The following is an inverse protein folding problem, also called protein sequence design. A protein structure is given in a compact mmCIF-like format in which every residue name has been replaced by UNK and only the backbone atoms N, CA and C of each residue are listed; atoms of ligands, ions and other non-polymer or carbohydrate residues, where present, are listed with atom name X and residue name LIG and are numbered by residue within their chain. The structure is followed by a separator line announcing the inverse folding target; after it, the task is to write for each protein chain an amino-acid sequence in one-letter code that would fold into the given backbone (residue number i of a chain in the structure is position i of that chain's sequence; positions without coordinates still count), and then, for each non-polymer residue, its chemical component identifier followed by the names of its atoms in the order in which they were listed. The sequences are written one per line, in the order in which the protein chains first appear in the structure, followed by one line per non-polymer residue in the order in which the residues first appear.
data_IF_541498697528
#
_entry.id   IF_541498697528
#
_cell.length_a   1.000
_cell.length_b   1.000
_cell.length_c   1.000
_cell.angle_alpha   90.00
_cell.angle_beta   90.00
_cell.angle_gamma   90.00
#
_symmetry.space_group_name_H-M   'P 1'
#
loop_
_entity.id
_entity.type
_entity.pdbx_description
1 polymer ?
#
# COMPACT_ATOMS: atom_id res chain seq x y z
N UNK A 1 33.51 0.08 7.86
CA UNK A 1 32.52 0.50 6.31
C UNK A 1 32.40 -0.36 5.28
N UNK A 2 31.11 -1.13 5.48
CA UNK A 2 31.23 -2.90 4.54
C UNK A 2 30.75 -2.17 3.23
N UNK A 3 31.32 -3.04 2.28
CA UNK A 3 30.80 -2.80 0.77
C UNK A 3 29.25 -2.48 0.66
N UNK A 4 28.72 -3.72 0.99
CA UNK A 4 27.00 -3.73 1.13
C UNK A 4 26.09 -2.09 0.48
N UNK A 5 27.05 -1.07 1.27
CA UNK A 5 26.37 0.48 1.24
C UNK A 5 26.91 1.35 0.24
N UNK A 6 27.76 0.72 -0.52
CA UNK A 6 28.29 1.40 -1.94
C UNK A 6 27.57 1.03 -3.12
N UNK A 7 26.53 1.88 -3.59
CA UNK A 7 26.43 1.75 -5.51
C UNK A 7 27.68 2.54 -6.14
N UNK A 8 28.49 1.76 -6.92
CA UNK A 8 29.31 2.03 -7.83
C UNK A 8 30.24 2.93 -6.95
N UNK A 9 30.73 2.64 -5.75
CA UNK A 9 31.51 3.57 -4.82
C UNK A 9 31.21 4.61 -4.89
N UNK A 10 29.96 5.09 -4.42
CA UNK A 10 29.30 5.93 -3.57
C UNK A 10 28.50 5.51 -2.34
N UNK A 11 28.16 6.15 -1.30
CA UNK A 11 27.03 5.69 -0.29
C UNK A 11 26.34 5.94 -0.98
N UNK A 12 24.94 4.73 -0.75
CA UNK A 12 23.57 4.43 -1.28
C UNK A 12 23.04 5.85 -1.32
N UNK A 13 23.14 6.97 0.09
CA UNK A 13 22.45 8.43 -0.38
C UNK A 13 22.76 9.19 -1.14
N UNK A 14 24.12 9.78 -1.70
CA UNK A 14 24.59 10.83 -2.17
C UNK A 14 24.97 9.77 -3.78
N UNK A 15 24.50 9.00 -3.84
CA UNK A 15 24.90 8.48 -5.32
C UNK A 15 23.90 9.44 -6.55
N UNK A 16 24.60 10.09 -7.19
CA UNK A 16 23.43 10.26 -8.32
C UNK A 16 23.16 9.19 -9.63
N UNK A 17 21.83 9.38 -9.20
CA UNK A 17 21.26 8.20 -10.23
C UNK A 17 20.87 8.70 -11.86
N UNK A 18 21.36 7.98 -12.77
CA UNK A 18 21.23 8.44 -13.79
C UNK A 18 19.90 8.59 -14.33
N UNK A 19 19.65 9.00 -15.34
CA UNK A 19 18.57 9.25 -16.40
C UNK A 19 17.48 8.24 -16.18
N UNK A 20 18.23 6.87 -16.72
CA UNK A 20 17.61 5.42 -16.56
C UNK A 20 16.48 5.26 -15.28
N UNK A 21 17.40 5.14 -13.99
CA UNK A 21 17.40 4.72 -12.82
C UNK A 21 16.37 5.33 -12.17
N UNK A 22 16.52 6.95 -12.99
CA UNK A 22 15.89 8.02 -11.95
C UNK A 22 14.41 8.12 -12.44
N UNK A 23 14.24 7.55 -13.62
CA UNK A 23 12.90 7.05 -14.50
C UNK A 23 12.33 6.05 -13.84
N UNK A 24 12.88 4.93 -13.50
CA UNK A 24 12.69 3.72 -12.97
C UNK A 24 11.81 4.10 -11.44
N UNK A 25 12.79 4.62 -10.86
CA UNK A 25 12.52 4.98 -9.10
C UNK A 25 10.92 5.84 -9.34
N UNK A 26 10.99 6.59 -10.37
CA UNK A 26 9.69 7.63 -10.66
C UNK A 26 8.34 6.55 -10.98
N UNK A 27 8.31 5.55 -11.90
CA UNK A 27 7.40 4.72 -12.40
C UNK A 27 7.44 3.69 -11.14
N UNK A 28 8.09 2.86 -10.47
CA UNK A 28 7.44 2.48 -9.22
C UNK A 28 7.17 3.29 -8.48
N UNK A 29 7.18 4.48 -7.71
CA UNK A 29 6.96 5.61 -7.06
C UNK A 29 5.16 5.91 -7.32
N UNK A 30 5.07 6.01 -8.87
CA UNK A 30 3.66 6.42 -9.11
C UNK A 30 2.79 5.01 -9.24
N UNK A 31 3.01 4.18 -9.65
CA UNK A 31 2.46 2.66 -9.77
C UNK A 31 2.28 1.84 -8.70
N UNK A 32 3.85 1.74 -8.11
CA UNK A 32 3.12 0.49 -7.13
C UNK A 32 3.45 0.99 -5.62
N UNK A 33 4.16 2.12 -5.43
CA UNK A 33 3.67 2.87 -3.97
C UNK A 33 2.54 3.40 -3.77
N UNK A 34 2.56 4.06 -5.29
CA UNK A 34 1.43 5.38 -5.06
C UNK A 34 0.19 4.66 -5.12
N UNK A 35 -0.16 3.63 -5.90
CA UNK A 35 -1.64 2.51 -5.81
C UNK A 35 -1.96 2.09 -4.30
N UNK A 36 -0.83 2.08 -3.57
CA UNK A 36 -1.17 1.33 -2.06
C UNK A 36 -1.89 2.80 -1.15
N UNK A 37 -0.92 3.48 -1.11
CA UNK A 37 -1.35 4.67 -0.64
C UNK A 37 -2.09 5.63 -0.86
N UNK A 38 -2.35 5.57 -2.41
CA UNK A 38 -3.49 6.37 -2.90
C UNK A 38 -5.16 5.25 -2.04
N UNK A 39 -5.14 4.20 -2.51
CA UNK A 39 -6.21 3.27 -2.30
C UNK A 39 -6.70 3.27 -0.45
N UNK A 40 -5.34 3.22 0.39
CA UNK A 40 -5.55 3.19 1.73
C UNK A 40 -6.29 4.78 2.37
N UNK A 41 -5.81 5.91 1.30
CA UNK A 41 -5.89 6.79 2.30
C UNK A 41 -7.61 7.56 1.54
N UNK A 42 -7.98 6.81 0.72
CA UNK A 42 -8.96 7.04 -0.06
C UNK A 42 -10.09 6.38 0.74
N UNK A 43 -10.10 4.78 0.93
CA UNK A 43 -10.83 3.95 1.67
C UNK A 43 -10.86 4.51 3.19
N UNK A 44 -9.85 4.93 3.75
CA UNK A 44 -9.82 5.68 5.24
C UNK A 44 -11.09 7.06 5.40
N UNK A 45 -10.70 7.71 4.54
CA UNK A 45 -11.05 9.02 3.69
C UNK A 45 -12.75 8.87 4.12
N UNK A 46 -13.13 7.80 2.78
CA UNK A 46 -14.10 7.24 2.68
C UNK A 46 -14.89 6.51 3.98
N UNK A 47 -14.44 6.16 4.51
CA UNK A 47 -14.80 5.60 5.70
C UNK A 47 -15.19 6.53 6.57
N UNK A 48 -14.32 7.97 7.33
CA UNK A 48 -14.73 8.85 8.07
C UNK A 48 -15.70 9.64 7.56
N UNK A 49 -16.09 9.83 6.08
CA UNK A 49 -17.07 10.64 5.70
C UNK A 49 -18.31 9.89 5.77
N UNK A 50 -18.07 8.32 5.39
CA UNK A 50 -19.74 8.01 5.83
C UNK A 50 -20.02 8.01 7.40
N UNK A 51 -18.80 7.75 8.29
CA UNK A 51 -19.42 7.74 10.03
C UNK A 51 -19.94 9.13 10.05
N UNK A 52 -19.22 10.55 9.18
CA UNK A 52 -19.68 11.75 9.54
C UNK A 52 -20.80 12.59 9.08
N UNK A 53 -21.10 11.58 8.02
CA UNK A 53 -22.34 12.22 7.47
C UNK A 53 -23.69 11.07 7.54
N UNK A 54 -24.04 10.12 7.58
CA UNK A 54 -24.85 9.16 7.67
C UNK A 54 -25.59 9.02 8.81
N UNK A 55 -26.71 8.50 9.18
CA UNK A 55 -27.47 8.44 10.37
C UNK A 55 -26.87 7.10 10.91
N UNK A 56 -27.46 6.93 12.49
CA UNK A 56 -26.81 5.72 13.39
C UNK A 56 -27.13 4.77 12.54
N UNK A 57 -28.35 4.05 11.20
CA UNK A 57 -28.57 3.12 11.03
C UNK A 57 -26.97 2.41 10.10
N UNK A 58 -26.22 3.58 9.27
CA UNK A 58 -25.19 3.27 8.79
C UNK A 58 -23.64 3.24 9.02
N UNK A 59 -23.70 3.09 10.53
CA UNK A 59 -22.10 3.24 11.00
C UNK A 59 -21.77 1.99 11.12
N UNK A 60 -22.59 0.70 11.15
CA UNK A 60 -21.69 -0.56 10.68
C UNK A 60 -21.23 -0.39 9.35
N UNK A 61 -21.51 -0.02 8.42
CA UNK A 61 -21.09 0.47 7.39
C UNK A 61 -19.90 0.91 7.26
N UNK A 62 -20.03 2.22 7.93
CA UNK A 62 -18.71 3.34 8.04
C UNK A 62 -17.32 2.65 8.99
N UNK A 63 -18.12 1.91 9.67
CA UNK A 63 -16.65 1.16 10.72
C UNK A 63 -16.37 0.19 10.25
N UNK A 64 -16.87 -0.89 8.64
CA UNK A 64 -16.32 -1.42 8.52
C UNK A 64 -15.21 -0.96 7.17
N UNK A 65 -15.47 0.16 6.63
CA UNK A 65 -14.86 0.99 5.21
C UNK A 65 -13.52 1.41 6.60
N UNK A 66 -13.85 1.83 7.61
CA UNK A 66 -12.40 2.76 8.25
C UNK A 66 -11.61 1.40 8.86
N UNK A 67 -12.23 0.25 8.99
CA UNK A 67 -11.34 -0.73 9.86
C UNK A 67 -10.43 -1.72 8.30
N UNK A 68 -11.12 -1.48 7.35
CA UNK A 68 -10.57 -1.62 6.05
C UNK A 68 -9.58 -0.72 5.32
N UNK A 69 -9.57 0.69 5.65
CA UNK A 69 -8.82 1.79 5.01
C UNK A 69 -7.42 1.48 6.31
N UNK A 70 -7.74 1.34 7.53
CA UNK A 70 -6.71 1.22 8.64
C UNK A 70 -5.90 0.06 8.21
N UNK A 71 -6.52 -1.25 7.87
CA UNK A 71 -5.73 -2.65 7.44
C UNK A 71 -4.80 -2.15 6.14
N UNK A 72 -5.28 -1.66 5.47
CA UNK A 72 -4.97 -1.69 4.24
C UNK A 72 -3.47 -0.33 4.52
N UNK A 73 -3.63 0.52 4.90
CA UNK A 73 -2.55 1.28 5.68
C UNK A 73 -1.35 0.29 5.99
N UNK A 74 -1.68 -0.08 6.81
CA UNK A 74 -0.63 -0.95 7.75
C UNK A 74 -0.29 -1.76 6.94
N UNK A 75 -0.77 -2.76 5.69
CA UNK A 75 -0.06 -3.05 4.56
C UNK A 75 0.74 -2.64 3.83
N UNK A 76 0.17 -1.30 3.36
CA UNK A 76 1.37 -0.55 3.17
C UNK A 76 2.59 0.24 3.45
N UNK A 77 2.55 0.06 4.79
CA UNK A 77 3.60 0.56 5.56
C UNK A 77 4.40 -0.63 5.59
N UNK A 78 3.56 -1.95 6.21
CA UNK A 78 4.52 -2.81 5.87
C UNK A 78 5.43 -3.36 4.31
N UNK A 79 4.61 -3.05 3.72
CA UNK A 79 5.25 -3.41 2.35
C UNK A 79 6.30 -2.55 2.14
N UNK A 80 6.21 -1.33 2.34
CA UNK A 80 7.49 -0.20 2.20
C UNK A 80 8.50 -0.40 3.15
N UNK A 81 8.40 -1.35 4.32
CA UNK A 81 9.54 -1.68 4.82
C UNK A 81 10.04 -2.72 4.57
N UNK A 82 9.24 -3.72 3.84
CA UNK A 82 9.58 -5.15 3.15
C UNK A 82 10.43 -4.97 1.81
N UNK A 83 9.88 -3.92 0.85
CA UNK A 83 10.56 -3.10 -0.54
C UNK A 83 12.14 -2.84 -0.13
N UNK A 84 12.82 -3.83 -0.11
CA UNK A 84 14.14 -3.96 0.04
C UNK A 84 15.15 -2.75 -0.80
N UNK A 85 16.25 -3.06 -1.05
CA UNK A 85 17.09 -2.14 -2.05
C UNK A 85 16.93 -1.97 -3.33
N UNK A 86 16.53 -1.37 -3.89
CA UNK A 86 16.04 -1.53 -5.38
C UNK A 86 17.58 -1.32 -6.09
N UNK A 87 18.52 -1.28 -5.73
CA UNK A 87 20.07 -1.32 -6.29
C UNK A 87 20.65 -2.94 -6.07
N UNK A 88 20.12 -3.32 -5.39
CA UNK A 88 20.78 -4.58 -5.16
C UNK A 88 20.33 -5.82 -6.03
N UNK A 89 21.03 -6.32 -6.85
CA UNK A 89 21.02 -7.28 -7.94
C UNK A 89 21.40 -8.18 -7.45
N UNK A 90 21.76 -8.75 -6.28
CA UNK A 90 22.26 -10.05 -6.13
C UNK A 90 20.36 -10.56 -5.58
N UNK A 91 19.67 -9.91 -5.29
CA UNK A 91 18.07 -9.94 -4.82
C UNK A 91 17.61 -10.59 -6.24
N UNK A 92 16.88 -11.94 -5.84
CA UNK A 92 16.48 -12.10 -7.28
C UNK A 92 14.89 -11.55 -7.23
N UNK A 93 14.35 -11.19 -8.40
CA UNK A 93 13.46 -10.33 -8.58
C UNK A 93 12.22 -10.73 -7.88
N UNK A 94 11.45 -10.30 -7.14
CA UNK A 94 10.22 -11.04 -6.55
C UNK A 94 8.97 -10.17 -7.05
N UNK A 95 7.94 -10.48 -7.81
CA UNK A 95 6.97 -10.29 -8.16
C UNK A 95 6.12 -9.29 -6.61
N UNK A 96 5.08 -8.42 -7.20
CA UNK A 96 4.35 -8.33 -5.60
C UNK A 96 2.79 -8.99 -5.74
N UNK A 97 3.39 -10.69 -6.15
CA UNK A 97 1.91 -11.70 -6.03
C UNK A 97 1.51 -11.67 -4.59
N UNK A 98 2.60 -12.03 -3.72
CA UNK A 98 2.05 -11.70 -2.05
C UNK A 98 1.47 -11.29 -1.50
N UNK A 99 1.22 -9.87 -2.04
CA UNK A 99 0.81 -8.57 -1.60
C UNK A 99 -0.58 -8.53 -2.33
N UNK A 100 -0.54 -8.69 -3.79
CA UNK A 100 -2.04 -8.71 -4.53
C UNK A 100 -2.77 -9.43 -3.61
N UNK A 101 -2.48 -10.82 -3.76
CA UNK A 101 -3.27 -11.83 -2.81
C UNK A 101 -3.62 -11.57 -1.67
N UNK A 102 -3.30 -10.67 -0.79
CA UNK A 102 -3.29 -10.48 0.50
C UNK A 102 -4.27 -9.61 0.19
N UNK A 103 -4.07 -8.40 -0.03
CA UNK A 103 -5.12 -7.18 -0.66
C UNK A 103 -6.09 -7.83 -1.21
N UNK A 104 -6.27 -8.76 -2.29
CA UNK A 104 -7.67 -9.06 -2.76
C UNK A 104 -8.24 -9.92 -1.44
N UNK A 105 -7.55 -10.69 -0.68
CA UNK A 105 -8.32 -11.31 0.23
C UNK A 105 -8.94 -10.28 1.41
N UNK A 106 -8.12 -9.70 1.39
CA UNK A 106 -9.00 -8.53 2.40
C UNK A 106 -9.95 -7.65 2.02
N UNK A 107 -9.88 -7.21 0.86
CA UNK A 107 -10.54 -6.66 -0.13
C UNK A 107 -12.26 -7.24 -0.26
N UNK A 108 -11.99 -8.59 -0.61
CA UNK A 108 -13.16 -9.67 -0.99
C UNK A 108 -13.72 -10.12 0.74
N UNK A 109 -13.34 -9.86 1.38
CA UNK A 109 -13.98 -10.53 3.22
C UNK A 109 -14.56 -8.71 3.51
N UNK A 110 -13.83 -8.16 3.38
CA UNK A 110 -14.70 -6.71 3.47
C UNK A 110 -15.97 -6.30 2.72
N UNK A 111 -15.93 -6.42 1.05
CA UNK A 111 -17.09 -6.85 0.58
C UNK A 111 -18.07 -7.93 0.69
N UNK A 112 -18.03 -8.62 1.25
CA UNK A 112 -18.84 -9.55 1.75
C UNK A 112 -19.56 -9.25 3.09
N UNK A 113 -18.91 -8.79 4.20
CA UNK A 113 -19.14 -8.15 5.31
C UNK A 113 -19.94 -6.68 5.08
N UNK A 114 -19.80 -6.13 3.69
CA UNK A 114 -20.78 -5.10 3.51
C UNK A 114 -21.69 -5.42 2.52
N UNK A 115 -21.75 -6.02 1.88
CA UNK A 115 -22.95 -6.89 1.42
C UNK A 115 -24.31 -7.47 2.50
N UNK A 116 -23.22 -8.52 3.27
CA UNK A 116 -24.13 -8.36 4.81
C UNK A 116 -25.13 -7.73 5.13
N UNK A 117 -23.90 -6.55 5.55
CA UNK A 117 -24.69 -5.22 6.40
C UNK A 117 -25.08 -4.37 5.55
N UNK A 118 -25.72 -4.46 4.41
CA UNK A 118 -26.51 -4.18 3.66
C UNK A 118 -27.81 -5.29 3.16
N UNK A 119 -27.91 -6.21 3.15
CA UNK A 119 -29.19 -7.20 3.20
C UNK A 119 -29.85 -7.36 4.74
N UNK A 120 -29.21 -6.43 5.94
CA UNK A 120 -29.63 -6.82 7.03
C UNK A 120 -30.17 -5.17 7.34
N UNK A 121 -29.85 -4.33 6.71
CA UNK A 121 -30.08 -2.70 6.60
C UNK A 121 -32.09 -2.66 6.78
#
# INVERSE_FOLDING_TARGET
MTEANMIRGHRKQSVLLTDAELLEMRARQRTFEGAYWRTAIMAVSTGLLILKVFTKEFYKIGITFFVFGLVMLGIAVLRRRTAGDVFDLSIPFQTSGNWVLLTTIVTLVTYIILLVLLLKL
#
